data_IF_994347693245
#
_entry.id   IF_994347693245
#
_cell.length_a   1.000
_cell.length_b   1.000
_cell.length_c   1.000
_cell.angle_alpha   90.00
_cell.angle_beta   90.00
_cell.angle_gamma   90.00
#
_symmetry.space_group_name_H-M   'P 1'
#
loop_
_entity.id
_entity.type
_entity.pdbx_description
1 polymer ?
#
# COMPACT_ATOMS: atom_id res chain seq x y z
N UNK A 1 23.61 -8.28 -6.03
CA UNK A 1 22.87 -6.80 -6.09
C UNK A 1 22.79 -5.88 -5.01
N UNK A 2 22.86 -5.75 -3.41
CA UNK A 2 23.43 -5.48 -2.78
C UNK A 2 25.31 -5.51 -2.27
N UNK A 3 25.74 -6.39 -2.95
CA UNK A 3 27.48 -5.77 -3.04
C UNK A 3 28.32 -4.83 -4.21
N UNK A 4 27.10 -4.51 -5.14
CA UNK A 4 27.39 -3.68 -6.16
C UNK A 4 27.24 -2.08 -5.92
N UNK A 5 26.34 -1.91 -5.05
CA UNK A 5 25.74 -0.50 -4.02
C UNK A 5 26.57 -0.69 -3.27
N UNK A 6 27.07 -1.50 -2.33
CA UNK A 6 28.04 -1.45 -1.22
C UNK A 6 29.61 -1.34 -1.41
N UNK A 7 30.07 -1.01 -2.74
CA UNK A 7 30.56 -0.81 -2.92
C UNK A 7 31.14 1.08 -3.26
N UNK A 8 29.88 2.03 -3.64
CA UNK A 8 29.64 3.08 -3.54
C UNK A 8 29.11 3.97 -1.95
N UNK A 9 28.94 2.71 -1.10
CA UNK A 9 27.61 3.50 0.25
C UNK A 9 28.20 2.05 0.92
N UNK A 10 28.17 3.09 2.60
CA UNK A 10 28.56 2.68 3.34
C UNK A 10 27.33 1.05 3.87
N UNK A 11 26.40 2.26 3.78
CA UNK A 11 24.82 0.93 4.32
C UNK A 11 24.28 1.61 2.81
N UNK A 12 22.67 0.38 3.37
CA UNK A 12 21.89 0.30 2.47
C UNK A 12 20.70 -0.32 3.55
N UNK A 13 19.59 0.62 3.04
CA UNK A 13 18.10 0.63 3.35
C UNK A 13 17.54 -0.40 2.38
N UNK A 14 17.08 -1.44 2.63
CA UNK A 14 16.37 -2.33 2.08
C UNK A 14 14.41 -2.21 2.21
N UNK A 15 13.76 -1.90 1.06
CA UNK A 15 12.21 -1.95 1.92
C UNK A 15 11.82 -2.90 0.44
N UNK A 16 11.39 -4.25 1.21
CA UNK A 16 10.70 -5.48 0.10
C UNK A 16 9.07 -4.65 0.72
N UNK A 17 8.10 -5.70 -0.29
CA UNK A 17 6.98 -5.74 0.46
C UNK A 17 6.34 -6.41 1.38
N UNK A 18 5.29 -6.17 2.08
CA UNK A 18 4.75 -6.65 3.24
C UNK A 18 5.26 -7.88 2.96
N UNK A 19 5.90 -8.05 4.79
CA UNK A 19 5.81 -9.76 4.63
C UNK A 19 4.77 -10.19 4.93
N UNK A 20 3.60 -10.29 5.19
CA UNK A 20 2.22 -10.77 5.55
C UNK A 20 1.71 -11.29 3.69
N UNK A 21 2.28 -10.48 2.34
CA UNK A 21 1.71 -10.73 1.45
C UNK A 21 2.47 -11.78 0.33
N UNK A 22 4.24 -11.48 1.11
CA UNK A 22 5.14 -12.39 0.22
C UNK A 22 6.52 -12.53 1.28
N UNK A 23 6.51 -13.77 0.81
CA UNK A 23 7.82 -14.45 1.08
C UNK A 23 9.77 -13.64 1.27
N UNK A 24 9.13 -12.77 0.35
CA UNK A 24 10.51 -12.12 0.02
C UNK A 24 11.49 -11.29 0.75
N UNK A 25 9.84 -10.30 1.93
CA UNK A 25 10.76 -9.67 3.12
C UNK A 25 12.11 -10.78 4.20
N UNK A 26 11.43 -11.76 4.02
CA UNK A 26 11.71 -13.03 4.83
C UNK A 26 13.45 -13.51 4.19
N UNK A 27 13.45 -13.60 3.24
CA UNK A 27 14.14 -14.17 2.19
C UNK A 27 15.58 -12.98 1.73
N UNK A 28 15.21 -11.63 2.32
CA UNK A 28 15.89 -10.05 2.13
C UNK A 28 16.69 -10.32 3.75
N UNK A 29 15.72 -10.09 4.89
CA UNK A 29 16.29 -11.04 6.02
C UNK A 29 17.44 -11.30 6.19
N UNK A 30 17.05 -12.70 5.70
CA UNK A 30 18.36 -13.68 6.04
C UNK A 30 19.29 -13.29 5.43
N UNK A 31 19.76 -13.08 4.23
CA UNK A 31 20.27 -12.72 3.05
C UNK A 31 21.52 -11.05 3.89
N UNK A 32 20.90 -10.58 4.46
CA UNK A 32 21.55 -9.38 5.27
C UNK A 32 21.78 -9.57 6.42
N UNK A 33 21.85 -10.85 7.19
CA UNK A 33 22.61 -10.98 7.82
C UNK A 33 24.26 -11.11 7.66
N UNK A 34 24.46 -11.70 6.24
CA UNK A 34 25.91 -11.76 5.42
C UNK A 34 26.71 -10.46 5.55
N UNK A 35 26.02 -9.31 6.42
CA UNK A 35 26.93 -7.84 5.30
C UNK A 35 27.02 -7.07 6.83
N UNK A 36 27.01 -7.61 7.62
CA UNK A 36 27.36 -7.09 9.22
C UNK A 36 27.01 -6.00 9.63
N UNK A 37 25.94 -5.96 9.59
CA UNK A 37 24.54 -4.78 9.59
C UNK A 37 24.21 -3.48 8.66
N UNK A 38 25.16 -3.18 7.31
CA UNK A 38 25.46 -2.72 6.31
C UNK A 38 23.83 -2.73 5.50
N UNK A 39 23.14 -3.83 5.79
CA UNK A 39 22.05 -3.73 5.03
C UNK A 39 20.43 -4.20 5.94
N UNK A 40 20.25 -2.59 5.95
CA UNK A 40 19.18 -2.56 7.08
C UNK A 40 17.52 -3.19 5.73
N UNK A 41 17.08 -4.22 6.24
CA UNK A 41 16.07 -4.52 5.86
C UNK A 41 14.58 -3.75 6.44
N UNK A 42 14.00 -3.68 5.79
CA UNK A 42 12.53 -2.63 6.53
C UNK A 42 11.28 -3.26 6.58
N UNK A 43 10.50 -3.84 7.30
CA UNK A 43 9.26 -5.05 7.43
C UNK A 43 8.19 -3.64 7.76
N UNK A 44 8.11 -3.02 7.05
CA UNK A 44 7.12 -1.59 6.97
C UNK A 44 5.34 -2.07 6.68
N UNK A 45 5.15 -3.31 6.21
CA UNK A 45 4.12 -3.50 6.02
C UNK A 45 3.57 -2.94 4.80
N UNK A 46 4.23 -2.78 4.09
CA UNK A 46 3.50 -1.62 3.29
C UNK A 46 3.36 -2.58 1.68
N UNK A 47 2.64 -2.44 1.06
CA UNK A 47 2.74 -2.66 -0.50
C UNK A 47 2.24 -1.72 -1.78
N UNK A 48 2.97 -1.67 -2.73
CA UNK A 48 2.60 -0.60 -3.78
C UNK A 48 2.82 0.45 -3.61
N UNK A 49 1.71 1.37 -4.14
CA UNK A 49 1.58 2.85 -4.15
C UNK A 49 1.82 3.53 -2.37
N UNK A 50 2.04 2.50 -1.42
CA UNK A 50 2.14 2.82 -0.19
C UNK A 50 3.52 2.48 0.28
N UNK A 51 4.27 1.56 -0.40
CA UNK A 51 5.29 1.23 -0.63
C UNK A 51 6.36 2.16 -0.90
N UNK A 52 5.84 2.82 -2.29
CA UNK A 52 6.72 3.51 -3.09
C UNK A 52 6.71 5.20 -1.93
N UNK A 53 5.37 5.08 -1.24
CA UNK A 53 5.34 6.44 -0.17
C UNK A 53 7.00 6.61 0.82
N UNK A 54 6.91 5.09 1.46
CA UNK A 54 8.12 4.53 2.11
C UNK A 54 9.40 4.92 1.78
N UNK A 55 9.70 4.33 0.35
CA UNK A 55 10.83 4.60 -0.55
C UNK A 55 11.43 6.04 -0.30
N UNK A 56 10.23 7.21 -0.81
CA UNK A 56 10.53 8.31 -0.79
C UNK A 56 10.71 9.21 0.38
N UNK A 57 10.31 8.38 1.69
CA UNK A 57 10.27 8.74 3.06
C UNK A 57 11.92 8.63 3.29
N UNK A 58 12.34 7.35 3.34
CA UNK A 58 13.66 6.76 3.74
C UNK A 58 14.96 7.26 2.62
N UNK A 59 14.32 8.09 1.24
CA UNK A 59 15.54 9.13 0.92
C UNK A 59 15.35 10.35 1.24
N UNK A 60 14.38 11.04 1.70
CA UNK A 60 14.15 12.21 2.16
C UNK A 60 15.01 12.10 3.94
N UNK A 61 14.96 11.10 4.65
CA UNK A 61 15.36 10.66 5.76
C UNK A 61 16.92 10.51 5.78
N UNK A 62 17.24 9.56 4.53
CA UNK A 62 18.70 9.80 3.91
C UNK A 62 19.79 11.23 3.83
N UNK A 63 18.77 11.94 2.86
CA UNK A 63 19.08 12.83 3.19
C UNK A 63 19.40 13.91 3.77
N UNK A 64 18.54 14.05 5.27
CA UNK A 64 18.82 14.59 6.40
C UNK A 64 19.60 14.12 7.09
N UNK A 65 20.55 13.07 6.32
CA UNK A 65 21.62 12.38 7.48
C UNK A 65 21.29 11.29 8.57
N UNK A 66 19.97 10.44 8.48
CA UNK A 66 19.66 9.66 9.47
C UNK A 66 20.77 8.30 8.70
N UNK A 67 21.06 7.24 9.51
CA UNK A 67 21.23 6.16 9.31
C UNK A 67 20.54 5.00 9.12
N UNK A 68 20.72 4.15 7.88
CA UNK A 68 20.54 3.40 7.72
C UNK A 68 19.63 2.35 9.00
N UNK A 69 20.17 2.23 9.91
CA UNK A 69 19.14 2.08 10.83
C UNK A 69 17.98 2.72 11.86
N UNK A 70 18.72 3.95 12.22
CA UNK A 70 17.34 5.25 12.28
C UNK A 70 16.58 4.92 11.43
N UNK A 71 16.68 4.59 10.34
CA UNK A 71 15.49 4.46 8.87
C UNK A 71 14.53 3.51 8.90
N UNK A 72 15.22 2.67 9.47
CA UNK A 72 14.38 1.27 9.62
C UNK A 72 13.37 1.31 10.50
N UNK A 73 13.77 2.10 11.87
CA UNK A 73 13.35 1.51 13.26
C UNK A 73 12.37 2.83 12.95
N UNK A 74 12.34 4.17 12.57
CA UNK A 74 11.21 4.77 11.87
C UNK A 74 9.99 4.27 10.91
N UNK A 75 10.34 3.82 10.12
CA UNK A 75 9.76 3.56 8.96
C UNK A 75 8.93 1.47 9.76
N UNK A 76 9.49 1.32 10.56
CA UNK A 76 9.06 -0.19 11.33
C UNK A 76 8.08 0.36 12.13
N UNK A 77 8.40 1.19 12.85
CA UNK A 77 7.59 1.68 13.83
C UNK A 77 5.84 2.49 12.90
N UNK A 78 6.20 3.27 12.22
CA UNK A 78 4.87 3.97 11.58
C UNK A 78 3.97 2.97 10.46
N UNK A 79 4.40 1.56 10.60
CA UNK A 79 4.23 0.38 9.68
C UNK A 79 2.59 0.27 9.37
N UNK A 80 1.60 0.81 10.76
CA UNK A 80 0.69 0.55 10.61
C UNK A 80 -0.22 1.80 10.12
N UNK A 81 0.59 3.04 10.56
CA UNK A 81 0.31 4.41 9.69
C UNK A 81 -0.30 4.68 8.35
N UNK A 82 -0.81 3.77 7.83
CA UNK A 82 -1.62 3.76 6.35
C UNK A 82 -2.55 2.49 6.31
N UNK A 83 -3.58 3.07 5.04
CA UNK A 83 -4.81 2.12 5.02
C UNK A 83 -4.67 2.25 3.57
N UNK A 84 -5.54 1.08 2.91
CA UNK A 84 -5.21 0.67 1.33
C UNK A 84 -6.71 -0.07 1.54
N UNK A 85 -8.00 0.92 0.75
CA UNK A 85 -9.24 0.58 0.67
C UNK A 85 -9.18 0.06 -1.48
N UNK A 86 -9.34 -1.41 -1.63
CA UNK A 86 -9.51 -1.69 -3.03
C UNK A 86 -10.46 -2.11 -3.01
N UNK A 87 -11.37 -1.96 -4.32
CA UNK A 87 -12.24 -3.45 -5.08
C UNK A 87 -11.63 -3.79 -6.49
N UNK A 88 -12.69 -5.05 -6.51
CA UNK A 88 -12.09 -5.81 -7.79
C UNK A 88 -13.40 -6.32 -8.48
N UNK A 89 -13.14 -6.58 -9.65
CA UNK A 89 -14.27 -7.11 -10.21
C UNK A 89 -14.56 -9.13 -9.95
N UNK A 90 -13.27 -9.43 -9.39
CA UNK A 90 -13.53 -10.79 -8.66
C UNK A 90 -12.32 -11.29 -8.08
N UNK A 91 -12.97 -12.22 -6.90
CA UNK A 91 -11.65 -12.36 -6.11
C UNK A 91 -11.17 -13.89 -6.48
N UNK A 92 -11.63 -14.37 -7.69
CA UNK A 92 -10.73 -15.30 -8.47
C UNK A 92 -9.71 -15.68 -8.37
N UNK A 93 -8.54 -14.07 -8.47
CA UNK A 93 -7.55 -14.46 -8.60
C UNK A 93 -6.83 -14.45 -7.40
N UNK A 94 -7.18 -13.35 -6.19
CA UNK A 94 -6.73 -13.55 -4.90
C UNK A 94 -7.06 -14.74 -4.15
N UNK A 95 -7.90 -15.42 -4.46
CA UNK A 95 -8.29 -16.88 -4.19
C UNK A 95 -7.29 -17.78 -4.73
N UNK A 96 -6.87 -18.17 -5.62
CA UNK A 96 -5.80 -18.68 -6.72
C UNK A 96 -4.67 -18.30 -6.32
N UNK A 97 -4.27 -17.19 -6.08
CA UNK A 97 -3.00 -16.74 -5.18
C UNK A 97 -2.37 -17.09 -4.11
N UNK A 98 -3.54 -17.06 -2.92
CA UNK A 98 -4.07 -17.26 -1.22
C UNK A 98 -3.38 -16.17 -0.67
N UNK A 99 -3.41 -15.10 -1.39
CA UNK A 99 -3.40 -13.77 -0.69
C UNK A 99 -4.51 -12.90 -0.60
N UNK A 100 -5.62 -14.07 -0.38
CA UNK A 100 -6.93 -13.70 0.42
C UNK A 100 -7.32 -14.25 1.78
N UNK A 101 -7.89 -13.81 2.91
CA UNK A 101 -8.23 -14.19 3.65
C UNK A 101 -9.64 -15.11 3.74
N UNK A 102 -9.63 -16.50 4.45
CA UNK A 102 -11.06 -17.40 4.15
C UNK A 102 -12.10 -16.05 4.22
N UNK A 103 -12.29 -15.84 5.62
CA UNK A 103 -13.39 -14.36 4.92
C UNK A 103 -13.89 -13.86 3.88
N UNK A 104 -12.60 -13.05 3.24
CA UNK A 104 -12.74 -12.56 2.26
C UNK A 104 -13.17 -13.77 1.15
N UNK A 105 -12.46 -14.60 0.71
CA UNK A 105 -12.95 -15.58 0.00
C UNK A 105 -14.40 -15.78 0.01
N UNK A 106 -15.18 -16.01 1.32
CA UNK A 106 -16.70 -16.41 0.96
C UNK A 106 -17.42 -15.74 0.75
N UNK A 107 -17.16 -14.37 0.01
CA UNK A 107 -17.97 -13.07 -0.68
C UNK A 107 -17.93 -13.38 -2.24
N UNK A 108 -17.24 -14.39 -2.75
CA UNK A 108 -17.20 -14.33 -4.14
C UNK A 108 -18.34 -15.20 -5.09
N UNK A 109 -19.35 -16.03 -4.25
CA UNK A 109 -20.25 -16.76 -4.95
C UNK A 109 -21.56 -15.40 -5.41
N UNK A 110 -21.97 -14.56 -4.82
CA UNK A 110 -23.22 -13.50 -5.24
C UNK A 110 -22.67 -12.51 -6.39
N UNK A 111 -23.81 -12.89 -7.07
CA UNK A 111 -23.77 -12.44 -8.87
C UNK A 111 -23.55 -10.61 -8.40
N UNK A 112 -23.55 -9.85 -9.31
CA UNK A 112 -23.41 -8.66 -9.20
C UNK A 112 -22.37 -8.08 -7.92
N UNK A 113 -22.04 -8.37 -7.22
CA UNK A 113 -21.48 -7.86 -5.71
C UNK A 113 -19.60 -7.66 -6.30
N UNK A 114 -19.63 -6.10 -5.66
CA UNK A 114 -18.39 -5.89 -5.54
C UNK A 114 -17.78 -5.67 -4.02
N UNK A 115 -16.76 -7.37 -3.72
CA UNK A 115 -16.28 -6.15 -2.77
C UNK A 115 -14.97 -5.45 -2.14
N UNK A 116 -14.97 -4.66 -1.46
CA UNK A 116 -14.68 -3.87 -1.17
C UNK A 116 -13.32 -4.87 0.34
N UNK A 117 -12.28 -4.56 -0.28
CA UNK A 117 -11.00 -5.13 0.98
C UNK A 117 -10.20 -4.16 1.24
N UNK A 118 -9.92 -4.57 2.62
CA UNK A 118 -8.73 -3.66 3.37
C UNK A 118 -7.44 -4.45 3.36
N UNK A 119 -6.41 -3.13 3.06
CA UNK A 119 -5.35 -4.01 3.67
C UNK A 119 -4.73 -2.70 4.80
N UNK A 120 -4.44 -3.51 5.91
CA UNK A 120 -3.53 -2.87 7.10
C UNK A 120 -2.53 -3.71 7.27
N UNK A 121 -1.35 -3.40 6.36
CA UNK A 121 -0.42 -4.05 7.03
C UNK A 121 -0.05 -5.17 6.27
N UNK A 122 -0.35 -6.11 6.98
CA UNK A 122 -0.15 -8.29 6.81
C UNK A 122 -0.88 -8.31 5.39
N UNK A 123 -2.84 -8.59 5.50
CA UNK A 123 -3.22 -9.14 5.10
C UNK A 123 -4.61 -8.28 4.31
N UNK A 124 -4.81 -9.15 3.53
CA UNK A 124 -5.91 -8.50 2.68
C UNK A 124 -7.24 -9.26 2.66
N UNK A 125 -8.00 -8.45 3.29
CA UNK A 125 -9.23 -9.14 4.49
C UNK A 125 -10.63 -8.16 3.91
N UNK A 126 -11.68 -8.60 4.16
CA UNK A 126 -12.83 -8.58 4.02
C UNK A 126 -13.22 -7.22 4.93
N UNK A 127 -13.80 -6.20 4.07
CA UNK A 127 -14.11 -5.05 4.51
C UNK A 127 -15.84 -4.54 4.03
N UNK A 128 -15.68 -4.63 3.03
CA UNK A 128 -17.85 -4.20 3.00
C UNK A 128 -18.10 -5.10 1.63
N UNK A 129 -19.23 -5.54 1.81
CA UNK A 129 -19.58 -6.06 0.66
C UNK A 129 -20.72 -4.94 -0.28
N UNK A 130 -20.61 -4.17 -1.74
CA UNK A 130 -21.23 -3.35 -2.54
C UNK A 130 -21.85 -4.38 -3.43
N UNK A 131 -23.21 -3.77 -4.19
CA UNK A 131 -23.53 -3.70 -5.47
C UNK A 131 -23.63 -3.27 -6.42
N UNK A 132 -22.74 -3.53 -7.48
CA UNK A 132 -22.30 -2.80 -8.23
C UNK A 132 -21.16 -1.79 -7.85
N UNK A 133 -20.48 -1.18 -9.12
CA UNK A 133 -19.05 -0.38 -9.19
C UNK A 133 -19.83 0.69 -8.04
N UNK A 134 -20.39 1.96 -8.40
CA UNK A 134 -20.48 3.04 -8.11
C UNK A 134 -21.07 2.61 -6.31
N UNK A 135 -21.97 1.55 -5.91
CA UNK A 135 -21.75 1.15 -4.44
C UNK A 135 -20.33 1.06 -3.85
N UNK A 136 -19.76 0.88 -4.40
CA UNK A 136 -18.35 -0.28 -4.05
C UNK A 136 -17.41 1.56 -3.57
N UNK A 137 -16.68 2.32 -5.03
CA UNK A 137 -16.23 3.58 -4.77
C UNK A 137 -16.99 4.15 -3.34
N UNK A 138 -17.96 4.45 -3.93
CA UNK A 138 -18.86 5.41 -2.53
C UNK A 138 -18.30 5.00 -1.18
N UNK A 139 -18.44 3.58 -1.28
CA UNK A 139 -18.04 2.61 0.34
C UNK A 139 -16.51 3.20 0.50
N UNK A 140 -15.55 3.09 -0.42
CA UNK A 140 -14.42 3.15 -0.35
C UNK A 140 -14.32 4.97 0.33
N UNK A 141 -14.82 5.71 -0.69
CA UNK A 141 -14.39 7.21 -0.41
C UNK A 141 -14.47 7.71 1.02
N UNK A 142 -16.29 7.01 1.02
CA UNK A 142 -16.77 7.40 3.15
C UNK A 142 -15.95 6.82 3.97
N UNK A 143 -15.47 5.86 3.93
CA UNK A 143 -14.60 4.78 4.36
C UNK A 143 -13.33 5.78 4.75
N UNK A 144 -12.40 6.25 3.32
CA UNK A 144 -11.25 6.93 3.34
C UNK A 144 -11.70 8.16 4.19
N UNK A 145 -12.98 9.37 4.03
CA UNK A 145 -12.97 10.26 4.97
C UNK A 145 -13.36 9.89 6.48
N UNK A 146 -14.24 8.89 6.35
CA UNK A 146 -14.20 8.47 8.43
C UNK A 146 -12.65 8.62 8.81
N UNK A 147 -12.22 7.34 8.00
CA UNK A 147 -10.35 6.67 8.85
C UNK A 147 -9.80 8.40 9.18
N UNK A 148 -9.83 9.56 7.95
CA UNK A 148 -9.32 10.50 7.79
C UNK A 148 -9.67 11.26 9.68
N UNK A 149 -11.19 11.38 9.51
CA UNK A 149 -11.60 12.23 10.63
C UNK A 149 -11.17 11.08 12.12
N UNK A 150 -11.05 9.51 11.72
CA UNK A 150 -10.78 8.87 13.06
C UNK A 150 -9.45 8.62 13.30
N UNK A 151 -8.80 7.88 12.29
CA UNK A 151 -7.45 7.29 12.52
C UNK A 151 -6.43 8.04 12.37
N UNK A 152 -6.63 8.74 11.44
CA UNK A 152 -5.57 9.87 11.23
C UNK A 152 -5.89 11.12 11.46
N UNK A 153 -7.15 11.57 12.74
CA UNK A 153 -7.94 12.53 13.10
C UNK A 153 -6.42 14.26 13.90
N UNK A 154 -5.70 13.66 14.07
CA UNK A 154 -4.46 14.21 14.80
C UNK A 154 -3.57 15.12 13.24
N UNK A 155 -3.71 14.59 11.60
CA UNK A 155 -3.06 14.91 10.73
C UNK A 155 -3.99 16.07 10.03
N UNK A 156 -3.50 17.57 9.36
CA UNK A 156 -3.91 18.37 8.97
C UNK A 156 -3.10 18.78 7.74
N UNK A 157 -3.91 18.43 6.78
CA UNK A 157 -4.19 18.79 5.32
C UNK A 157 -3.00 17.25 4.53
N UNK A 158 -2.64 17.56 3.74
CA UNK A 158 -1.97 16.75 2.75
C UNK A 158 -0.55 16.87 2.78
N UNK A 159 -0.01 17.55 3.66
CA UNK A 159 1.70 17.74 4.39
C UNK A 159 1.78 16.44 5.15
N UNK A 160 0.05 15.89 6.02
CA UNK A 160 0.69 15.28 7.69
C UNK A 160 0.36 13.84 6.75
N UNK A 161 -0.98 14.02 5.83
CA UNK A 161 -2.11 12.72 5.74
C UNK A 161 -1.34 12.97 3.76
N UNK A 162 -1.00 11.56 3.29
CA UNK A 162 -0.67 11.75 1.91
C UNK A 162 -2.38 10.53 1.33
N UNK A 163 -2.62 11.22 0.23
CA UNK A 163 -3.66 10.37 -0.63
C UNK A 163 -2.89 9.87 -1.91
N UNK A 164 -3.33 8.61 -2.19
CA UNK A 164 -2.91 7.99 -3.44
C UNK A 164 -3.65 6.92 -3.54
N UNK A 165 -3.48 6.59 -4.83
CA UNK A 165 -4.38 5.41 -5.62
C UNK A 165 -3.60 4.55 -6.28
N UNK A 166 -3.93 3.33 -7.27
CA UNK A 166 -3.62 2.29 -7.39
C UNK A 166 -5.05 1.44 -8.44
N UNK A 167 -4.35 1.15 -9.44
CA UNK A 167 -5.21 0.75 -10.77
C UNK A 167 -4.79 -0.73 -11.25
N UNK A 168 -5.58 -1.25 -11.74
CA UNK A 168 -5.62 -2.30 -12.49
C UNK A 168 -6.74 -2.17 -13.66
N UNK A 169 -6.54 -2.34 -15.34
CA UNK A 169 -7.57 -2.38 -16.03
C UNK A 169 -6.97 -1.00 -16.77
N UNK A 170 -7.83 -0.44 -17.73
CA UNK A 170 -7.70 0.53 -18.96
C UNK A 170 -7.48 2.05 -18.19
N UNK A 171 -7.04 2.97 -19.01
CA UNK A 171 -6.65 4.39 -18.43
C UNK A 171 -7.81 5.33 -18.76
N UNK A 172 -8.84 5.31 -19.27
CA UNK A 172 -10.45 5.93 -19.29
C UNK A 172 -10.51 5.41 -17.38
N UNK A 173 -11.47 4.49 -17.17
CA UNK A 173 -11.56 4.02 -15.91
C UNK A 173 -10.65 4.08 -15.09
N UNK A 174 -9.55 4.65 -15.40
CA UNK A 174 -8.39 4.89 -14.41
C UNK A 174 -8.69 6.25 -14.08
N UNK A 175 -8.85 7.65 -15.13
CA UNK A 175 -8.73 8.62 -15.28
C UNK A 175 -10.07 9.09 -14.08
N UNK A 176 -11.27 8.47 -14.62
CA UNK A 176 -12.64 8.68 -14.05
C UNK A 176 -12.69 8.56 -12.54
N UNK A 177 -11.75 7.19 -12.00
CA UNK A 177 -11.39 7.02 -10.49
C UNK A 177 -10.63 8.11 -9.90
N UNK A 178 -9.91 8.68 -10.83
CA UNK A 178 -8.79 9.59 -10.40
C UNK A 178 -9.82 10.97 -10.23
N UNK A 179 -10.78 11.32 -11.20
CA UNK A 179 -11.87 12.63 -11.02
C UNK A 179 -12.49 12.56 -9.93
N UNK A 180 -13.13 11.40 -9.74
CA UNK A 180 -14.04 10.87 -8.36
C UNK A 180 -13.18 11.20 -7.07
N UNK A 181 -11.85 11.11 -6.80
CA UNK A 181 -11.16 10.78 -5.92
C UNK A 181 -10.60 12.26 -5.52
N UNK A 182 -10.27 12.79 -6.46
CA UNK A 182 -9.80 14.27 -6.66
C UNK A 182 -11.17 15.50 -6.05
N UNK A 183 -12.39 15.01 -6.88
CA UNK A 183 -13.45 15.58 -6.36
C UNK A 183 -13.64 15.17 -4.87
N UNK A 184 -13.28 14.41 -4.54
CA UNK A 184 -13.86 13.57 -3.06
C UNK A 184 -12.75 14.12 -1.73
N UNK A 185 -11.60 14.79 -2.02
CA UNK A 185 -10.51 15.04 -1.50
C UNK A 185 -9.92 16.24 -1.63
N UNK A 186 -10.32 17.17 -1.75
CA UNK A 186 -10.08 18.47 -2.55
C UNK A 186 -8.57 19.18 -1.61
N UNK A 187 -7.93 19.56 -2.40
CA UNK A 187 -6.81 20.50 -2.03
C UNK A 187 -5.66 19.11 -1.47
N UNK A 188 -6.06 17.56 -1.63
CA UNK A 188 -5.02 17.04 -1.33
C UNK A 188 -4.67 16.64 -2.99
N UNK A 189 -2.66 16.47 -2.82
CA UNK A 189 -2.68 15.71 -4.54
C UNK A 189 -2.24 14.50 -4.55
N UNK A 190 -2.91 14.03 -5.43
CA UNK A 190 -3.33 12.46 -5.73
C UNK A 190 -2.36 11.80 -6.35
N UNK A 191 -1.29 10.84 -5.73
CA UNK A 191 -0.42 9.77 -6.91
C UNK A 191 -1.15 9.23 -7.25
N UNK A 192 -1.43 8.23 -8.71
CA UNK A 192 -2.27 7.22 -9.20
C UNK A 192 -1.36 6.73 -9.60
N UNK A 193 -0.62 5.02 -9.59
CA UNK A 193 -0.04 4.17 -10.17
C UNK A 193 -0.62 3.07 -11.05
N UNK A 194 -0.52 2.66 -11.86
CA UNK A 194 -0.96 0.75 -12.18
C UNK A 194 -0.12 -0.30 -11.46
N UNK A 195 -0.71 -1.28 -11.46
CA UNK A 195 -0.31 -2.20 -10.49
C UNK A 195 0.89 -2.81 -11.27
N UNK A 196 1.81 -2.52 -10.34
CA UNK A 196 2.92 -3.53 -10.55
C UNK A 196 2.45 -5.32 -11.42
N UNK A 197 3.08 -5.78 -12.49
CA UNK A 197 3.09 -7.49 -12.86
C UNK A 197 2.80 -8.31 -11.86
N UNK A 198 3.68 -7.90 -10.76
CA UNK A 198 3.58 -9.22 -9.41
C UNK A 198 2.39 -8.43 -8.26
N UNK A 199 1.93 -7.77 -8.75
CA UNK A 199 1.02 -7.23 -7.37
C UNK A 199 -0.76 -7.92 -8.40
N UNK A 200 -0.55 -7.30 -9.46
CA UNK A 200 -1.36 -7.19 -10.31
C UNK A 200 -1.59 -9.11 -10.76
N UNK A 201 -0.99 -9.85 -10.65
CA UNK A 201 -1.51 -11.29 -10.91
C UNK A 201 -2.12 -12.06 -10.27
N UNK A 202 -2.23 -11.26 -8.86
CA UNK A 202 -2.88 -11.66 -7.76
C UNK A 202 -4.25 -10.68 -7.71
N UNK A 203 -4.29 -9.53 -7.68
CA UNK A 203 -5.35 -8.72 -7.28
C UNK A 203 -6.47 -8.80 -9.17
N UNK A 204 -6.14 -9.14 -10.46
CA UNK A 204 -6.61 -9.47 -11.06
C UNK A 204 -7.16 -8.06 -12.42
N UNK A 205 -7.13 -7.71 -13.09
CA UNK A 205 -8.02 -7.03 -14.10
C UNK A 205 -8.81 -6.22 -13.01
N UNK A 206 -9.24 -4.98 -13.52
CA UNK A 206 -10.35 -4.01 -13.56
C UNK A 206 -10.50 -3.30 -11.86
N UNK A 207 -9.38 -3.48 -10.97
CA UNK A 207 -8.91 -3.03 -9.45
C UNK A 207 -9.12 -1.37 -9.45
N UNK A 208 -9.50 -1.19 -8.47
CA UNK A 208 -9.57 0.40 -8.07
C UNK A 208 -9.25 0.27 -6.29
N UNK A 209 -8.24 1.17 -6.29
CA UNK A 209 -7.54 1.33 -4.87
C UNK A 209 -7.76 3.12 -4.25
N UNK A 210 -8.15 3.08 -3.34
CA UNK A 210 -7.44 4.21 -2.60
C UNK A 210 -6.96 4.22 -1.34
N UNK A 211 -5.74 5.06 -0.90
CA UNK A 211 -4.74 5.21 0.22
C UNK A 211 -4.49 5.94 0.88
N UNK A 212 -4.47 5.58 2.26
CA UNK A 212 -4.36 7.04 3.36
C UNK A 212 -2.69 6.41 4.05
N UNK A 213 -1.72 7.10 3.77
CA UNK A 213 -0.41 7.26 4.60
C UNK A 213 -0.09 8.47 5.90
N UNK A 214 0.20 8.36 6.77
CA UNK A 214 0.00 9.37 7.48
C UNK A 214 2.06 9.82 6.93
N UNK A 215 2.25 11.07 7.14
CA UNK A 215 3.74 11.20 6.52
C UNK A 215 4.36 10.93 8.00
N UNK A 216 5.73 11.06 7.44
CA UNK A 216 6.92 10.68 8.53
C UNK A 216 7.40 12.13 8.79
N UNK A 217 7.64 12.13 10.10
CA UNK A 217 8.05 13.55 10.40
C UNK A 217 9.59 13.16 10.02
N UNK A 218 10.20 14.22 9.06
CA UNK A 218 11.24 14.44 8.44
C UNK A 218 12.18 14.95 9.06
#
# INVERSE_FOLDING_TARGET
MWERILKDYDELVYIPMSSGLSSSCETAVMLAQDYGGRVQVVNNQRISVTLRQSALDAQALAAAGRSAAEIKALLEQTKFDSDIYITVDTLKYLKKGGRCTPAAAAIGTVLNLKPVLRIKGEKLDSFAKARGWKAAKKTMLDTARRVMETDFAGCRGPEELHIAAAFTGTREEAQEWLEELEAAFPGYPIHMDPLSLSVACHIGPGARAVTLTKALPI
#
